data_IF_806692746813
#
_entry.id   IF_806692746813
#
_cell.length_a   1.000
_cell.length_b   1.000
_cell.length_c   1.000
_cell.angle_alpha   90.00
_cell.angle_beta   90.00
_cell.angle_gamma   90.00
#
_symmetry.space_group_name_H-M   'P 1'
#
loop_
_entity.id
_entity.type
_entity.pdbx_description
1 polymer ?
#
# COMPACT_ATOMS: atom_id res chain seq x y z
N UNK A 1 -1.50 -11.92 0.08
CA UNK A 1 -1.96 -10.83 1.23
C UNK A 1 -3.27 -10.96 1.63
N UNK A 2 -3.97 -10.27 2.59
CA UNK A 2 -4.63 -10.73 3.53
C UNK A 2 -5.77 -9.78 3.02
N UNK A 3 -6.99 -10.23 2.84
CA UNK A 3 -8.16 -9.85 2.63
C UNK A 3 -8.63 -8.20 3.27
N UNK A 4 -9.18 -7.40 2.82
CA UNK A 4 -9.88 -6.29 3.58
C UNK A 4 -11.26 -6.25 2.99
N UNK A 5 -12.23 -6.91 3.95
CA UNK A 5 -13.99 -7.38 3.54
C UNK A 5 -14.24 -6.13 2.86
N UNK A 6 -14.32 -4.43 3.16
CA UNK A 6 -14.88 -3.42 3.16
C UNK A 6 -14.08 -2.96 1.43
N UNK A 7 -13.10 -3.33 1.41
CA UNK A 7 -12.22 -3.42 0.02
C UNK A 7 -12.88 -4.39 -1.06
N UNK A 8 -12.94 -5.66 -0.82
CA UNK A 8 -13.86 -6.45 -1.72
C UNK A 8 -15.00 -6.62 -2.03
N UNK A 9 -15.84 -5.81 -0.64
CA UNK A 9 -17.24 -5.08 -1.02
C UNK A 9 -17.27 -3.78 -2.50
N UNK A 10 -16.70 -2.78 -2.22
CA UNK A 10 -16.53 -1.88 -2.95
C UNK A 10 -16.11 -2.23 -4.16
N UNK A 11 -15.06 -2.93 -4.49
CA UNK A 11 -14.80 -3.86 -6.11
C UNK A 11 -16.01 -4.41 -6.89
N UNK A 12 -16.61 -5.51 -6.06
CA UNK A 12 -17.65 -6.08 -6.26
C UNK A 12 -18.94 -5.19 -6.59
N UNK A 13 -19.64 -4.41 -5.59
CA UNK A 13 -20.50 -3.58 -5.37
C UNK A 13 -20.48 -2.60 -6.35
N UNK A 14 -19.12 -1.63 -6.27
CA UNK A 14 -19.25 -0.53 -7.09
C UNK A 14 -19.69 0.75 -6.23
N UNK A 15 -19.77 1.53 -6.38
CA UNK A 15 -19.98 3.22 -5.45
C UNK A 15 -18.90 4.19 -5.19
N UNK A 16 -19.34 5.11 -4.52
CA UNK A 16 -17.94 6.05 -3.57
C UNK A 16 -17.82 5.38 -2.66
N UNK A 17 -16.20 5.97 -3.05
CA UNK A 17 -15.33 4.98 -2.07
C UNK A 17 -15.27 5.63 -0.66
N UNK A 18 -15.92 7.04 -0.87
CA UNK A 18 -16.39 7.80 0.35
C UNK A 18 -17.90 7.25 1.38
N UNK A 19 -18.48 6.43 0.14
CA UNK A 19 -19.59 6.09 1.17
C UNK A 19 -19.77 4.17 1.92
N UNK A 20 -18.31 4.10 1.53
CA UNK A 20 -17.82 3.08 2.55
C UNK A 20 -16.73 3.38 3.46
N UNK A 21 -16.35 4.66 3.51
CA UNK A 21 -15.47 5.34 4.69
C UNK A 21 -14.07 4.73 4.00
N UNK A 22 -13.64 4.49 2.53
CA UNK A 22 -12.49 3.87 2.34
C UNK A 22 -11.48 5.07 1.92
N UNK A 23 -10.86 5.27 2.54
CA UNK A 23 -9.15 5.89 1.63
C UNK A 23 -8.54 5.48 0.56
N UNK A 24 -8.89 6.93 -0.36
CA UNK A 24 -8.38 6.08 -1.93
C UNK A 24 -7.02 5.80 -2.19
N UNK A 25 -6.34 6.29 -1.49
CA UNK A 25 -4.91 5.80 -1.75
C UNK A 25 -4.52 4.50 -1.36
N UNK A 26 -4.98 4.31 0.15
CA UNK A 26 -4.88 2.45 0.69
C UNK A 26 -5.63 1.53 -0.53
N UNK A 27 -6.95 1.81 -0.47
CA UNK A 27 -7.99 1.09 -1.72
C UNK A 27 -6.94 1.03 -3.66
N UNK A 28 -6.84 1.84 -3.48
CA UNK A 28 -5.57 1.51 -4.99
C UNK A 28 -4.25 0.87 -4.49
N UNK A 29 -3.44 1.08 -3.59
CA UNK A 29 -2.56 -0.24 -3.56
C UNK A 29 -3.37 -1.45 -2.96
N UNK A 30 -4.40 -1.79 -2.54
CA UNK A 30 -4.60 -3.11 -2.86
C UNK A 30 -5.15 -3.59 -3.87
N UNK A 31 -5.79 -2.85 -4.60
CA UNK A 31 -6.05 -2.86 -5.84
C UNK A 31 -4.65 -3.40 -6.50
N UNK A 32 -3.95 -2.76 -6.64
CA UNK A 32 -2.60 -3.17 -7.12
C UNK A 32 -1.70 -4.24 -6.87
N UNK A 33 -2.28 -4.50 -5.27
CA UNK A 33 -1.52 -5.93 -4.87
C UNK A 33 -2.12 -6.89 -5.28
N UNK A 34 -3.53 -7.09 -5.54
CA UNK A 34 -3.74 -7.96 -6.12
C UNK A 34 -3.75 -8.63 -7.56
N UNK A 35 -3.39 -7.48 -8.19
CA UNK A 35 -2.54 -7.78 -9.57
C UNK A 35 -1.51 -7.91 -9.70
N UNK A 36 -0.69 -7.76 -8.81
CA UNK A 36 1.00 -8.20 -8.90
C UNK A 36 1.32 -9.03 -7.98
N UNK A 37 0.22 -9.77 -7.27
CA UNK A 37 0.72 -11.23 -5.88
C UNK A 37 1.27 -11.04 -5.44
N UNK A 38 1.45 -9.42 -4.85
CA UNK A 38 2.46 -9.19 -3.88
C UNK A 38 1.52 -10.04 -2.54
N UNK A 39 2.61 -10.12 -1.26
CA UNK A 39 1.74 -10.68 0.21
C UNK A 39 1.40 -9.87 0.66
N UNK A 40 2.39 -8.83 0.39
CA UNK A 40 1.93 -7.12 1.31
C UNK A 40 1.11 -6.33 0.44
N UNK A 41 0.37 -5.43 1.26
CA UNK A 41 0.07 -4.20 0.20
C UNK A 41 1.30 -2.97 -0.10
N UNK A 42 1.70 -3.13 -0.98
CA UNK A 42 2.50 -1.97 -1.64
C UNK A 42 2.24 -0.83 -2.44
N UNK A 43 2.41 0.15 -1.45
CA UNK A 43 2.29 1.97 -1.99
C UNK A 43 3.24 1.97 -3.11
N UNK A 44 2.76 2.19 -4.56
CA UNK A 44 3.70 2.03 -5.57
C UNK A 44 3.46 3.61 -6.22
N UNK A 45 2.42 4.57 -5.34
CA UNK A 45 2.11 5.84 -5.93
C UNK A 45 2.58 6.82 -4.36
N UNK A 46 2.51 8.24 -4.82
CA UNK A 46 2.27 9.25 -4.11
C UNK A 46 1.23 9.14 -2.88
N UNK A 47 1.78 9.52 -1.30
CA UNK A 47 0.92 9.01 -0.15
C UNK A 47 1.00 9.89 0.42
N UNK A 48 -0.22 11.04 0.38
CA UNK A 48 -0.02 12.38 1.11
C UNK A 48 -0.27 12.38 2.77
N UNK A 49 0.68 13.31 3.76
CA UNK A 49 0.64 13.46 4.72
C UNK A 49 -0.67 13.15 5.57
N UNK A 50 -1.45 14.02 5.11
CA UNK A 50 -3.37 14.03 5.68
C UNK A 50 -3.65 12.86 5.69
N UNK A 51 -3.25 11.87 5.03
CA UNK A 51 -3.84 10.41 4.39
C UNK A 51 -3.40 9.33 5.29
N UNK A 52 -1.83 9.52 5.89
CA UNK A 52 -1.63 9.17 6.91
C UNK A 52 -2.32 8.57 7.99
N UNK A 53 -3.12 9.21 9.02
CA UNK A 53 -3.79 8.80 10.26
C UNK A 53 -4.56 8.13 9.83
N UNK A 54 -5.50 8.08 8.64
CA UNK A 54 -6.72 7.24 8.08
C UNK A 54 -6.31 6.02 8.15
N UNK A 55 -5.03 5.74 6.83
CA UNK A 55 -4.37 4.55 6.39
C UNK A 55 -4.24 3.75 7.57
N UNK A 56 -3.36 4.53 8.40
CA UNK A 56 -2.56 3.38 9.35
C UNK A 56 -4.03 3.05 10.31
N UNK A 57 -5.15 3.92 10.94
CA UNK A 57 -6.42 3.18 11.47
C UNK A 57 -6.90 2.30 10.65
N UNK A 58 -7.20 2.27 9.06
CA UNK A 58 -7.61 1.35 8.58
C UNK A 58 -6.57 0.26 8.84
N UNK A 59 -5.27 0.13 8.38
CA UNK A 59 -4.33 -0.68 8.60
C UNK A 59 -4.65 -1.53 10.09
N UNK A 60 -4.36 -1.33 10.70
CA UNK A 60 -5.00 -1.35 12.24
C UNK A 60 -5.94 -2.45 12.20
N UNK A 61 -7.70 -1.65 12.26
CA UNK A 61 -8.54 -2.33 12.27
C UNK A 61 -8.71 -3.69 11.40
N UNK A 62 -7.99 -3.60 10.73
CA UNK A 62 -7.75 -4.81 9.09
C UNK A 62 -6.62 -5.70 9.81
N UNK A 63 -5.97 -5.44 10.85
CA UNK A 63 -4.85 -6.52 11.35
C UNK A 63 -3.90 -6.43 10.44
N UNK A 64 -3.72 -5.78 9.76
CA UNK A 64 -2.11 -5.61 8.52
C UNK A 64 -1.30 -5.17 9.52
N UNK A 65 -0.34 -6.02 9.66
CA UNK A 65 0.93 -6.44 10.37
C UNK A 65 1.90 -5.52 10.09
N UNK A 66 2.11 -5.59 8.34
CA UNK A 66 3.28 -4.76 7.58
C UNK A 66 2.63 -4.45 6.20
N UNK A 67 3.65 -3.40 5.93
CA UNK A 67 3.07 -3.13 4.22
C UNK A 67 4.53 -2.62 3.84
N UNK A 68 4.39 -2.09 2.27
CA UNK A 68 5.73 -1.87 1.63
C UNK A 68 5.33 -0.81 1.14
N UNK A 69 6.57 0.34 0.73
CA UNK A 69 6.52 1.35 -0.28
C UNK A 69 7.66 1.01 -1.17
N UNK A 70 7.43 1.02 -2.52
CA UNK A 70 8.10 1.29 -3.58
C UNK A 70 8.24 2.09 -4.51
N UNK A 71 7.10 3.34 -3.66
CA UNK A 71 7.24 4.74 -4.83
C UNK A 71 8.48 5.46 -4.68
N UNK A 72 9.12 6.25 -5.49
CA UNK A 72 9.81 7.23 -5.74
C UNK A 72 9.89 8.53 -6.04
N UNK A 73 8.75 8.99 -5.05
CA UNK A 73 8.25 10.34 -5.29
C UNK A 73 9.33 11.07 -4.50
N UNK A 74 9.48 12.56 -4.50
CA UNK A 74 10.56 13.16 -4.34
C UNK A 74 10.10 13.46 -2.70
N UNK A 75 9.36 13.44 -2.01
CA UNK A 75 8.95 13.68 -0.48
C UNK A 75 8.63 12.74 0.03
N UNK A 76 9.60 11.20 -0.62
CA UNK A 76 9.54 9.73 0.41
C UNK A 76 10.36 10.03 2.19
N UNK A 77 10.98 10.91 2.32
CA UNK A 77 11.69 11.14 3.78
C UNK A 77 10.77 11.73 4.45
N UNK A 78 10.15 12.51 3.98
CA UNK A 78 8.77 13.18 4.77
C UNK A 78 7.88 12.15 5.17
N UNK A 79 7.04 11.60 4.56
CA UNK A 79 6.51 10.34 4.55
C UNK A 79 6.66 9.48 5.30
N UNK A 80 7.82 9.02 5.72
CA UNK A 80 8.11 8.28 5.92
C UNK A 80 8.00 8.58 7.76
N UNK A 81 8.46 10.08 7.69
CA UNK A 81 8.57 10.20 8.80
C UNK A 81 7.51 10.66 9.77
N UNK A 82 6.66 10.81 8.79
CA UNK A 82 4.70 11.01 8.94
C UNK A 82 4.32 10.20 9.50
N UNK A 83 4.90 8.55 8.67
CA UNK A 83 4.50 7.26 9.23
C UNK A 83 4.95 6.79 10.53
N UNK A 84 6.55 7.39 10.85
CA UNK A 84 6.82 7.33 12.38
C UNK A 84 6.14 7.98 13.51
N UNK A 85 5.51 9.01 13.22
CA UNK A 85 4.99 9.43 13.94
C UNK A 85 3.57 9.08 14.48
N UNK A 86 2.95 8.06 13.84
CA UNK A 86 1.73 6.98 13.93
C UNK A 86 1.85 5.64 14.45
N UNK A 87 3.73 5.55 14.79
CA UNK A 87 4.15 4.67 15.45
C UNK A 87 4.53 3.65 14.96
N UNK A 88 4.70 3.44 13.17
CA UNK A 88 5.57 2.33 11.90
C UNK A 88 6.89 3.08 12.14
N UNK A 89 7.66 1.51 11.74
CA UNK A 89 9.03 1.85 12.00
C UNK A 89 8.93 0.85 10.83
N UNK A 90 10.08 1.63 9.85
CA UNK A 90 11.11 1.06 8.65
C UNK A 90 11.55 -0.44 9.45
N UNK A 91 11.52 -1.03 8.33
CA UNK A 91 11.74 -2.41 8.74
C UNK A 91 13.23 -3.15 7.82
N UNK A 92 13.83 -2.19 7.39
CA UNK A 92 14.56 -2.29 6.35
C UNK A 92 14.13 -2.61 4.82
N UNK A 93 14.89 -2.95 3.75
CA UNK A 93 14.74 -2.68 2.19
C UNK A 93 14.33 -4.60 1.83
N UNK A 94 13.62 -4.48 1.23
CA UNK A 94 12.75 -5.85 0.61
C UNK A 94 12.46 -5.93 -0.81
N UNK A 95 11.60 -6.48 -1.67
CA UNK A 95 11.47 -6.68 -3.30
C UNK A 95 10.32 -7.19 -3.36
N UNK A 96 9.34 -6.85 -4.36
CA UNK A 96 8.46 -6.67 -4.59
C UNK A 96 7.78 -6.74 -5.70
N UNK A 97 6.86 -7.12 -6.60
CA UNK A 97 6.45 -7.20 -7.61
C UNK A 97 5.59 -5.65 -8.51
N UNK A 98 6.51 -5.32 -9.40
CA UNK A 98 5.93 -4.15 -9.89
C UNK A 98 4.75 -4.11 -10.79
N UNK A 99 3.69 -3.30 -11.22
CA UNK A 99 2.63 -2.94 -11.57
C UNK A 99 3.19 -3.84 -13.03
N UNK A 100 4.15 -3.44 -13.55
CA UNK A 100 4.40 -3.33 -15.28
C UNK A 100 5.47 -4.89 -15.16
N UNK A 101 5.38 -5.93 -16.14
CA UNK A 101 6.42 -6.81 -16.68
C UNK A 101 7.81 -6.27 -17.38
N UNK A 102 8.71 -7.29 -16.68
CA UNK A 102 10.32 -7.17 -17.17
C UNK A 102 9.99 -7.48 -18.50
N UNK A 103 10.81 -6.46 -19.45
CA UNK A 103 10.63 -6.32 -20.82
C UNK A 103 11.54 -7.56 -21.45
N UNK A 104 12.31 -8.40 -20.41
CA UNK A 104 12.97 -9.56 -21.29
C UNK A 104 12.41 -10.81 -20.45
N UNK A 105 11.84 -10.80 -19.51
CA UNK A 105 11.30 -11.84 -19.25
C UNK A 105 10.11 -12.33 -19.20
N UNK A 106 9.03 -10.91 -19.59
CA UNK A 106 7.54 -11.00 -19.78
C UNK A 106 6.85 -11.23 -18.51
N UNK A 107 7.46 -11.66 -17.25
CA UNK A 107 7.02 -11.61 -16.18
C UNK A 107 7.02 -10.09 -15.57
N UNK A 108 6.27 -9.67 -14.05
CA UNK A 108 6.47 -8.74 -13.28
C UNK A 108 7.51 -8.56 -12.64
N UNK A 109 8.24 -7.00 -13.04
CA UNK A 109 9.42 -7.15 -12.59
C UNK A 109 9.63 -6.50 -11.18
N UNK A 110 11.00 -7.02 -10.66
CA UNK A 110 10.69 -7.42 -9.22
C UNK A 110 11.81 -5.79 -8.71
N UNK A 111 10.98 -4.98 -7.94
CA UNK A 111 11.77 -3.75 -7.59
C UNK A 111 12.23 -3.83 -6.22
N UNK A 112 13.45 -3.16 -5.80
CA UNK A 112 13.45 -2.48 -4.39
C UNK A 112 12.20 -2.06 -3.87
N UNK A 113 11.67 -2.09 -2.63
CA UNK A 113 10.81 -1.49 -1.51
C UNK A 113 11.21 -1.34 -0.17
N UNK A 114 11.04 -0.40 0.33
CA UNK A 114 10.81 -0.56 2.02
C UNK A 114 9.77 -0.65 2.56
N UNK A 115 10.10 -1.61 3.46
CA UNK A 115 9.25 -2.91 4.48
C UNK A 115 8.87 -1.93 5.49
N UNK A 116 8.11 -1.38 6.00
CA UNK A 116 7.16 -0.94 7.09
C UNK A 116 6.60 -1.88 8.16
N UNK A 117 6.19 -1.45 9.16
CA UNK A 117 6.16 -2.69 9.95
C UNK A 117 4.88 -1.67 11.23
N UNK A 118 4.06 -2.12 11.64
CA UNK A 118 3.21 -1.52 12.56
C UNK A 118 3.43 -1.76 14.10
#
# INVERSE_FOLDING_TARGET
>A
MKKIEVFEKAMNEGGSLKDYGINSTLFAAYRDCQETGNDNIDFNGVIWDYDIPEIVKALKENGISEFTISSTFSSLIETLAAFEKEGIRMAGLTEVNATYSDWKTGKKARIPAIRMTL
#
